data_IF_763010038745
#
_entry.id   IF_763010038745
#
_cell.length_a   1.000
_cell.length_b   1.000
_cell.length_c   1.000
_cell.angle_alpha   90.00
_cell.angle_beta   90.00
_cell.angle_gamma   90.00
#
_symmetry.space_group_name_H-M   'P 1'
#
loop_
_entity.id
_entity.type
_entity.pdbx_description
1 polymer ?
#
# COMPACT_ATOMS: atom_id res chain seq x y z
N UNK A 1 54.88 11.96 -17.78
CA UNK A 1 53.81 12.60 -18.57
C UNK A 1 52.78 11.76 -18.17
N UNK A 2 51.57 12.09 -16.99
CA UNK A 2 50.17 11.49 -16.86
C UNK A 2 49.29 11.91 -17.28
N UNK A 3 49.26 11.14 -18.75
CA UNK A 3 47.32 11.70 -19.09
C UNK A 3 46.12 10.99 -18.47
N UNK A 4 45.97 12.16 -17.90
CA UNK A 4 44.69 12.16 -17.11
C UNK A 4 43.34 11.77 -18.14
N UNK A 5 43.12 10.74 -17.88
CA UNK A 5 41.96 10.17 -19.03
C UNK A 5 40.63 10.88 -18.51
N UNK A 6 40.48 12.04 -18.36
CA UNK A 6 39.00 12.68 -17.91
C UNK A 6 37.85 12.06 -18.88
N UNK A 7 37.19 10.72 -18.16
CA UNK A 7 36.10 10.42 -18.30
C UNK A 7 34.83 11.05 -19.16
N UNK A 8 34.34 11.21 -20.26
CA UNK A 8 33.57 11.96 -20.65
C UNK A 8 32.20 12.01 -20.02
N UNK A 9 32.06 12.71 -19.08
CA UNK A 9 30.31 13.07 -18.52
C UNK A 9 29.18 13.43 -19.36
N UNK A 10 28.33 12.63 -19.60
CA UNK A 10 27.19 12.69 -20.50
C UNK A 10 26.51 14.11 -20.09
N UNK A 11 25.69 14.99 -20.73
CA UNK A 11 25.46 16.38 -20.89
C UNK A 11 24.07 16.42 -19.45
N UNK A 12 23.29 14.94 -20.13
CA UNK A 12 22.44 14.71 -18.59
C UNK A 12 22.72 14.57 -17.21
N UNK A 13 24.17 14.06 -17.26
CA UNK A 13 24.35 13.86 -15.86
C UNK A 13 24.60 14.77 -15.21
N UNK A 14 25.25 16.12 -16.14
CA UNK A 14 26.19 17.45 -15.62
C UNK A 14 24.24 18.14 -15.09
N UNK A 15 23.55 17.77 -15.69
CA UNK A 15 22.17 18.74 -15.71
C UNK A 15 21.50 18.41 -14.73
N UNK A 16 21.35 17.61 -14.28
CA UNK A 16 20.12 16.13 -13.64
C UNK A 16 20.76 15.36 -12.65
N UNK A 17 19.83 15.35 -11.15
CA UNK A 17 20.20 14.31 -10.63
C UNK A 17 19.01 13.58 -9.95
N UNK A 18 19.22 12.34 -10.29
CA UNK A 18 18.37 11.36 -9.71
C UNK A 18 18.25 10.76 -8.91
N UNK A 19 17.07 10.63 -8.05
CA UNK A 19 16.67 9.76 -6.74
C UNK A 19 16.37 8.73 -6.96
N UNK A 20 17.10 7.79 -7.24
CA UNK A 20 16.57 6.34 -7.80
C UNK A 20 16.03 5.21 -6.56
N UNK A 21 15.76 5.81 -5.72
CA UNK A 21 15.14 4.91 -4.41
C UNK A 21 14.35 5.53 -3.48
N UNK A 22 14.10 6.44 -4.41
CA UNK A 22 11.94 7.11 -3.84
C UNK A 22 11.35 6.44 -4.28
N UNK A 23 10.24 6.49 -3.38
CA UNK A 23 8.96 5.46 -3.46
C UNK A 23 7.68 6.28 -3.90
N UNK A 24 7.17 6.04 -4.91
CA UNK A 24 6.22 6.56 -5.72
C UNK A 24 4.69 6.05 -4.76
N UNK A 25 3.90 7.13 -5.06
CA UNK A 25 2.63 6.91 -4.91
C UNK A 25 1.73 6.78 -5.92
N UNK A 26 0.90 5.19 -6.57
CA UNK A 26 1.00 5.11 -7.44
C UNK A 26 -0.61 4.90 -7.38
N UNK A 27 -1.57 4.86 -8.85
CA UNK A 27 -3.14 4.83 -8.73
C UNK A 27 -3.53 3.80 -8.58
N UNK A 28 -4.46 3.55 -7.88
CA UNK A 28 -5.57 2.43 -7.47
C UNK A 28 -7.03 3.06 -7.82
N UNK A 29 -7.51 1.47 -8.49
CA UNK A 29 -9.12 2.03 -8.79
C UNK A 29 -10.00 1.02 -8.35
N UNK A 30 -11.16 1.92 -8.14
CA UNK A 30 -12.45 1.13 -7.60
C UNK A 30 -13.48 1.21 -8.56
N UNK A 31 -14.81 0.61 -8.24
CA UNK A 31 -15.68 0.41 -8.93
C UNK A 31 -16.47 1.91 -9.11
N UNK A 32 -16.18 2.67 -8.86
CA UNK A 32 -16.88 4.61 -8.87
C UNK A 32 -15.57 5.27 -9.07
N UNK A 33 -14.34 5.12 -8.26
CA UNK A 33 -13.72 6.64 -8.78
C UNK A 33 -12.02 5.93 -8.79
N UNK A 34 -11.00 6.72 -9.05
CA UNK A 34 -9.70 6.72 -8.35
C UNK A 34 -9.42 7.11 -7.95
N UNK A 35 -8.06 6.57 -7.11
CA UNK A 35 -7.45 6.96 -5.86
C UNK A 35 -6.26 6.77 -6.08
N UNK A 36 -4.80 7.47 -5.13
CA UNK A 36 -3.94 7.59 -5.09
C UNK A 36 -3.31 8.69 -5.98
N UNK A 37 -2.20 8.57 -6.96
CA UNK A 37 -1.50 9.95 -7.27
C UNK A 37 -1.63 9.29 -8.85
N UNK A 38 -0.62 10.24 -9.43
CA UNK A 38 -0.14 10.27 -11.10
C UNK A 38 0.73 11.44 -11.26
N UNK A 39 1.52 11.05 -12.36
CA UNK A 39 2.32 12.31 -12.89
C UNK A 39 1.64 12.66 -14.35
N UNK A 40 1.83 13.75 -14.89
CA UNK A 40 1.41 13.76 -16.45
C UNK A 40 2.42 12.44 -17.16
N UNK A 41 1.99 12.27 -18.32
CA UNK A 41 2.88 11.68 -19.75
C UNK A 41 4.62 11.99 -19.76
N UNK A 42 4.76 12.76 -19.33
CA UNK A 42 6.36 13.50 -19.44
C UNK A 42 6.37 13.98 -18.00
N UNK A 43 6.13 13.43 -17.16
CA UNK A 43 6.66 13.72 -15.37
C UNK A 43 5.63 15.14 -15.73
N UNK A 44 6.05 15.18 -13.79
CA UNK A 44 5.77 16.73 -13.57
C UNK A 44 6.78 17.47 -13.38
N UNK A 45 7.19 18.91 -13.59
CA UNK A 45 8.49 19.83 -13.26
C UNK A 45 7.97 21.07 -12.76
N UNK A 46 8.62 21.28 -11.54
CA UNK A 46 8.50 22.80 -10.92
C UNK A 46 9.30 23.08 -10.15
N UNK A 47 9.07 24.52 -9.80
CA UNK A 47 10.52 25.21 -8.56
C UNK A 47 9.90 24.50 -7.30
N UNK A 48 11.16 23.76 -6.90
CA UNK A 48 11.31 23.49 -5.60
C UNK A 48 11.55 24.30 -4.66
N UNK A 49 10.33 24.02 -3.44
CA UNK A 49 9.82 24.70 -2.58
C UNK A 49 9.95 23.57 -1.16
N UNK A 50 11.37 23.21 -0.14
CA UNK A 50 11.41 22.77 0.79
C UNK A 50 10.72 23.52 2.34
N UNK A 51 10.01 22.45 3.00
CA UNK A 51 8.91 22.79 4.09
C UNK A 51 9.05 22.03 5.30
N UNK A 52 9.95 22.20 6.18
CA UNK A 52 10.30 21.69 7.16
C UNK A 52 9.36 21.21 8.58
N UNK A 53 8.89 22.73 9.01
CA UNK A 53 8.13 22.88 10.46
C UNK A 53 7.08 23.46 9.93
N UNK A 54 6.19 23.95 11.54
CA UNK A 54 5.24 24.62 10.49
C UNK A 54 5.44 26.28 10.35
N UNK A 55 6.07 26.70 10.72
CA UNK A 55 6.66 28.35 10.84
C UNK A 55 7.13 28.53 9.05
N UNK A 56 7.84 27.49 8.43
CA UNK A 56 8.44 27.70 7.23
C UNK A 56 6.85 27.20 6.36
N UNK A 57 5.81 26.26 6.52
CA UNK A 57 4.49 25.98 5.97
C UNK A 57 3.98 27.36 5.82
N UNK A 58 3.79 27.95 7.21
CA UNK A 58 2.94 29.38 6.99
C UNK A 58 3.17 30.55 6.36
N UNK A 59 4.98 30.75 6.25
CA UNK A 59 6.02 31.54 5.51
C UNK A 59 5.52 31.84 4.09
N UNK A 60 5.36 29.92 3.76
CA UNK A 60 5.38 29.94 2.21
C UNK A 60 3.81 29.85 1.69
N UNK A 61 2.87 29.32 2.46
CA UNK A 61 1.23 29.57 1.94
C UNK A 61 1.11 31.33 2.04
N UNK A 62 1.46 32.14 3.05
CA UNK A 62 1.28 33.80 2.88
C UNK A 62 1.68 34.49 1.92
N UNK A 63 3.16 33.83 1.51
CA UNK A 63 3.90 34.53 0.61
C UNK A 63 3.19 34.33 -0.64
N UNK A 64 2.31 35.41 -0.96
CA UNK A 64 1.59 35.07 -2.54
C UNK A 64 2.30 36.17 -3.48
N UNK A 65 3.34 36.37 -3.51
CA UNK A 65 4.51 37.30 -4.33
C UNK A 65 5.38 35.87 -4.30
N UNK A 66 5.80 35.09 -3.85
CA UNK A 66 6.20 34.23 -4.67
C UNK A 66 5.74 33.11 -5.27
N UNK A 67 4.55 32.58 -4.90
CA UNK A 67 3.59 31.86 -5.01
C UNK A 67 3.57 32.14 -6.46
N UNK A 68 2.56 33.56 -6.87
CA UNK A 68 2.64 34.23 -8.33
C UNK A 68 4.13 34.50 -9.12
N UNK A 69 4.72 34.36 -8.72
CA UNK A 69 6.28 34.37 -10.12
C UNK A 69 6.79 33.06 -10.06
N UNK A 70 5.71 32.41 -9.89
CA UNK A 70 6.34 30.82 -10.83
C UNK A 70 4.68 30.14 -11.41
N UNK A 71 5.23 29.31 -12.25
CA UNK A 71 3.95 28.80 -12.94
C UNK A 71 3.72 27.24 -12.31
N UNK A 72 4.73 26.51 -11.70
CA UNK A 72 4.13 25.37 -11.04
C UNK A 72 5.45 25.28 -9.41
N UNK A 73 5.11 24.92 -8.44
CA UNK A 73 5.78 23.79 -7.68
C UNK A 73 6.00 22.29 -6.98
N UNK A 74 6.79 21.79 -6.98
CA UNK A 74 7.37 20.95 -6.30
C UNK A 74 7.22 20.92 -4.79
N UNK A 75 6.49 20.94 -3.81
CA UNK A 75 6.67 20.96 -2.72
C UNK A 75 8.01 19.54 -1.77
N UNK A 76 8.84 19.59 -1.52
CA UNK A 76 9.63 18.97 -0.31
C UNK A 76 8.66 19.23 1.15
N UNK A 77 8.27 17.95 1.48
CA UNK A 77 7.68 18.60 2.42
C UNK A 77 8.11 17.41 3.64
N UNK A 78 8.36 18.27 5.30
CA UNK A 78 8.44 17.46 6.06
C UNK A 78 7.73 16.03 6.33
N UNK A 79 7.85 14.78 6.29
CA UNK A 79 7.08 13.80 6.49
C UNK A 79 5.57 13.95 7.99
N UNK A 80 6.56 14.67 9.07
CA UNK A 80 5.88 14.89 10.16
C UNK A 80 4.14 15.95 9.27
N UNK A 81 4.58 16.59 8.76
CA UNK A 81 3.27 18.16 7.86
C UNK A 81 2.93 17.07 7.42
N UNK A 82 2.70 15.44 7.07
CA UNK A 82 1.99 14.93 5.94
C UNK A 82 0.75 14.27 6.63
N UNK A 83 0.01 15.50 6.59
CA UNK A 83 -1.63 14.79 7.28
C UNK A 83 -3.03 15.61 6.20
N UNK A 84 -3.78 15.41 6.13
CA UNK A 84 -5.29 15.72 5.65
C UNK A 84 -5.14 17.37 5.73
N UNK A 85 -4.87 18.02 6.78
CA UNK A 85 -5.21 19.29 7.35
C UNK A 85 -4.12 20.04 6.28
N UNK A 86 -2.87 19.54 6.21
CA UNK A 86 -1.44 20.74 5.45
C UNK A 86 -2.09 19.97 3.82
N UNK A 87 -1.96 19.01 3.62
CA UNK A 87 -2.12 18.23 2.23
C UNK A 87 -3.31 19.32 1.79
N UNK A 88 -4.32 19.66 2.10
CA UNK A 88 -5.54 20.26 2.01
C UNK A 88 -5.37 22.05 2.19
N UNK A 89 -4.58 22.23 2.28
CA UNK A 89 -4.24 23.54 2.64
C UNK A 89 -3.08 24.01 1.35
N UNK A 90 -2.43 23.09 1.37
CA UNK A 90 -1.05 23.14 -0.15
C UNK A 90 -1.88 23.02 -1.34
N UNK A 91 -3.00 22.20 -1.30
CA UNK A 91 -3.87 22.28 -2.57
C UNK A 91 -5.14 23.10 -2.47
N UNK A 92 -5.30 23.84 -1.93
CA UNK A 92 -6.09 24.99 -1.83
C UNK A 92 -5.34 26.43 -2.59
N UNK A 93 -3.93 26.07 -1.50
CA UNK A 93 -3.70 27.79 -1.56
C UNK A 93 -2.84 28.15 -2.86
N UNK A 94 -2.62 26.24 -3.56
CA UNK A 94 -1.58 26.64 -5.02
C UNK A 94 -2.25 26.62 -5.78
N UNK A 95 -3.22 25.75 -5.43
CA UNK A 95 -4.64 25.08 -6.52
C UNK A 95 -3.67 24.38 -8.15
N UNK A 96 -3.95 24.67 -9.35
CA UNK A 96 -3.05 24.09 -10.51
C UNK A 96 -1.78 24.46 -10.28
N UNK A 97 -0.98 25.60 -9.42
CA UNK A 97 0.92 25.40 -9.29
C UNK A 97 0.80 24.39 -8.40
N UNK A 98 0.36 23.62 -8.10
CA UNK A 98 0.76 22.50 -7.06
C UNK A 98 0.72 20.99 -8.21
N UNK A 99 2.19 21.08 -8.56
CA UNK A 99 2.30 20.03 -9.47
C UNK A 99 3.44 18.94 -8.92
N UNK A 100 3.54 18.76 -7.78
CA UNK A 100 4.13 17.71 -7.40
C UNK A 100 4.04 17.22 -5.50
N UNK A 101 4.37 16.66 -4.64
CA UNK A 101 4.91 16.57 -3.49
C UNK A 101 5.86 15.65 -3.34
N UNK A 102 7.34 16.07 -2.67
CA UNK A 102 8.04 15.09 -2.48
C UNK A 102 8.32 14.52 -1.01
N UNK A 103 7.92 13.93 0.00
CA UNK A 103 7.61 13.98 1.38
C UNK A 103 9.72 13.44 1.64
N UNK A 104 10.04 14.00 2.71
CA UNK A 104 11.25 13.62 3.62
C UNK A 104 11.32 12.73 4.81
N UNK A 105 12.35 12.22 5.11
CA UNK A 105 12.60 12.30 6.00
C UNK A 105 13.42 12.64 6.66
N UNK A 106 14.35 13.59 7.92
CA UNK A 106 15.59 13.58 8.06
C UNK A 106 16.05 12.38 8.79
N UNK A 107 17.51 12.64 8.14
CA UNK A 107 18.13 11.45 8.95
C UNK A 107 18.44 11.38 10.76
N UNK A 108 18.16 12.36 11.03
CA UNK A 108 18.32 12.14 12.71
C UNK A 108 16.68 12.46 13.42
N UNK A 109 15.66 12.72 12.76
CA UNK A 109 14.75 12.49 13.35
C UNK A 109 13.94 11.27 13.41
N UNK A 110 13.16 10.72 14.33
CA UNK A 110 12.51 9.22 14.54
C UNK A 110 11.07 9.72 13.29
N UNK A 111 10.78 8.65 13.29
CA UNK A 111 9.74 8.76 12.07
C UNK A 111 8.35 9.16 13.05
N UNK A 112 7.71 10.13 12.58
CA UNK A 112 6.46 10.60 13.36
C UNK A 112 5.79 9.07 14.47
N UNK A 113 5.44 9.95 15.63
CA UNK A 113 4.99 8.99 16.67
C UNK A 113 3.70 8.49 16.56
N UNK A 114 2.66 8.93 15.73
CA UNK A 114 1.23 8.49 14.85
C UNK A 114 1.43 8.67 13.62
N UNK A 115 1.06 7.88 12.60
CA UNK A 115 0.53 8.23 11.31
C UNK A 115 -0.33 6.94 10.96
N UNK A 116 -1.31 6.99 9.88
CA UNK A 116 -2.48 5.64 9.75
C UNK A 116 -2.51 6.64 8.53
N UNK A 117 -2.09 6.02 7.42
CA UNK A 117 -3.07 6.23 5.72
C UNK A 117 -4.39 5.77 6.15
N UNK A 118 -4.68 4.52 6.59
CA UNK A 118 -5.98 4.10 6.50
C UNK A 118 -6.89 4.97 7.15
N UNK A 119 -8.07 4.43 6.84
CA UNK A 119 -9.24 5.18 7.26
C UNK A 119 -9.65 5.06 8.96
N UNK A 120 -10.64 5.32 9.44
CA UNK A 120 -10.63 5.13 10.91
C UNK A 120 -11.23 3.80 11.15
N UNK A 121 -12.13 3.68 10.20
CA UNK A 121 -12.47 2.70 10.04
C UNK A 121 -12.10 1.61 9.09
N UNK A 122 -11.45 0.97 8.99
CA UNK A 122 -10.59 0.25 7.87
C UNK A 122 -12.00 -1.07 7.46
N UNK A 123 -12.43 -0.75 5.96
CA UNK A 123 -13.38 -2.00 5.53
C UNK A 123 -14.70 -1.52 5.90
N UNK A 124 -14.93 -0.30 6.99
CA UNK A 124 -16.34 -0.25 7.17
C UNK A 124 -17.94 -0.83 6.17
N UNK A 125 -17.47 -0.50 4.74
CA UNK A 125 -18.73 -0.48 4.00
C UNK A 125 -18.78 -2.01 3.71
N UNK A 126 -17.92 -3.21 3.78
CA UNK A 126 -18.17 -4.69 3.70
C UNK A 126 -18.59 -5.33 4.89
N UNK A 127 -18.12 -4.39 5.92
CA UNK A 127 -18.39 -5.07 7.57
C UNK A 127 -19.93 -5.38 7.63
N UNK A 128 -20.37 -5.81 8.74
CA UNK A 128 -21.71 -5.93 9.20
C UNK A 128 -21.91 -4.93 9.83
N UNK A 129 -21.02 -3.99 10.27
CA UNK A 129 -21.66 -2.53 10.87
C UNK A 129 -22.18 -1.15 9.94
N UNK A 130 -22.23 -1.74 8.48
CA UNK A 130 -22.50 -0.95 7.29
C UNK A 130 -24.16 -0.11 7.88
N UNK A 131 -24.84 -1.07 8.17
CA UNK A 131 -26.11 -0.81 8.14
C UNK A 131 -26.37 -0.13 9.96
N UNK A 132 -24.99 -0.36 10.58
CA UNK A 132 -25.43 0.01 11.93
C UNK A 132 -25.24 1.80 12.68
N UNK A 133 -25.88 2.22 13.30
CA UNK A 133 -25.56 3.62 13.54
C UNK A 133 -24.57 4.26 14.66
N UNK A 134 -23.77 3.04 14.64
CA UNK A 134 -22.27 3.33 15.51
C UNK A 134 -21.56 2.65 14.34
N UNK A 135 -20.42 4.18 14.20
CA UNK A 135 -19.25 3.62 13.11
C UNK A 135 -17.92 3.44 14.24
N UNK A 136 -17.84 2.19 14.25
CA UNK A 136 -16.38 2.03 15.80
C UNK A 136 -15.26 2.83 14.93
N UNK A 137 -14.73 3.43 15.49
CA UNK A 137 -13.54 3.30 15.19
C UNK A 137 -12.51 2.67 15.47
N UNK A 138 -11.84 2.20 14.97
CA UNK A 138 -10.74 1.03 15.35
C UNK A 138 -9.48 1.67 15.23
N UNK A 139 -9.44 2.47 14.31
CA UNK A 139 -7.96 3.31 13.92
C UNK A 139 -7.80 4.79 14.07
N UNK A 140 -8.24 5.37 15.55
CA UNK A 140 -8.13 6.84 15.65
C UNK A 140 -7.23 7.44 15.42
N UNK A 141 -6.09 7.01 14.73
CA UNK A 141 -5.17 7.63 13.61
C UNK A 141 -5.15 7.74 12.38
N UNK A 142 -6.03 6.95 11.64
CA UNK A 142 -6.47 7.11 10.64
C UNK A 142 -6.53 8.35 9.69
N UNK A 143 -6.10 8.91 8.96
CA UNK A 143 -6.66 10.10 7.78
C UNK A 143 -6.80 9.83 6.72
N UNK A 144 -6.81 8.60 6.25
CA UNK A 144 -8.05 8.08 5.05
C UNK A 144 -7.02 8.52 3.78
N UNK A 145 -5.89 9.46 3.93
CA UNK A 145 -4.95 9.78 3.09
C UNK A 145 -4.73 9.14 1.91
N UNK A 146 -4.69 7.71 1.51
CA UNK A 146 -4.51 6.39 1.30
C UNK A 146 -5.85 6.56 -0.52
N UNK A 147 -6.49 6.96 0.46
CA UNK A 147 -7.94 6.21 -0.44
C UNK A 147 -8.62 7.83 -1.27
N UNK A 148 -7.80 8.92 -1.07
CA UNK A 148 -8.07 10.25 -1.63
C UNK A 148 -7.37 9.99 -3.37
N UNK A 149 -7.91 11.09 -4.08
CA UNK A 149 -7.24 11.28 -5.63
C UNK A 149 -6.36 12.72 -5.17
N UNK A 150 -5.54 12.08 -6.00
CA UNK A 150 -4.16 13.44 -6.19
C UNK A 150 -3.83 13.54 -7.76
N UNK A 151 -4.50 15.26 -8.21
CA UNK A 151 -3.93 14.98 -9.69
C UNK A 151 -2.58 15.41 -9.78
N UNK A 152 -1.41 14.73 -8.95
CA UNK A 152 -0.18 15.63 -9.13
C UNK A 152 0.52 13.94 -8.28
N UNK A 153 2.22 13.76 -8.84
CA UNK A 153 2.63 12.95 -8.38
C UNK A 153 2.63 13.12 -6.69
N UNK A 154 3.16 12.13 -6.14
CA UNK A 154 3.54 12.18 -4.75
C UNK A 154 4.73 11.06 -5.16
N UNK A 155 6.43 11.47 -4.07
CA UNK A 155 6.97 10.67 -3.81
C UNK A 155 7.43 10.47 -2.26
N UNK A 156 8.31 10.10 -2.01
CA UNK A 156 8.19 9.61 -0.43
C UNK A 156 10.14 9.15 -0.70
N UNK A 157 11.28 10.07 0.01
CA UNK A 157 12.45 9.83 0.55
C UNK A 157 12.65 9.45 2.15
N UNK A 158 13.01 8.09 1.83
CA UNK A 158 13.88 7.87 3.66
C UNK A 158 14.83 7.46 3.76
N UNK A 159 15.91 7.68 2.77
CA UNK A 159 17.39 6.93 2.58
C UNK A 159 18.00 8.26 2.97
N UNK A 160 19.22 8.23 4.34
CA UNK A 160 20.25 9.51 4.49
C UNK A 160 20.28 10.13 3.45
N UNK A 161 21.59 9.38 2.63
CA UNK A 161 21.91 9.80 1.15
C UNK A 161 21.26 10.99 0.37
N UNK A 162 19.68 10.70 0.52
CA UNK A 162 19.20 11.50 -0.68
C UNK A 162 18.71 12.45 -0.24
N UNK A 163 18.52 12.33 1.09
CA UNK A 163 17.49 13.49 1.89
C UNK A 163 19.20 14.74 1.75
N UNK A 164 19.92 14.05 2.57
CA UNK A 164 21.24 15.01 2.63
C UNK A 164 22.01 15.67 1.36
N UNK A 165 21.74 15.17 -0.04
CA UNK A 165 21.90 15.55 -1.35
C UNK A 165 20.75 16.08 -1.68
N UNK A 166 19.44 16.08 -1.18
CA UNK A 166 18.22 17.21 -1.50
C UNK A 166 18.27 18.43 -0.79
N UNK A 167 18.85 18.45 0.63
CA UNK A 167 19.17 19.76 0.93
C UNK A 167 20.00 20.32 0.48
N UNK A 168 21.32 19.52 0.13
CA UNK A 168 22.47 20.59 -0.26
C UNK A 168 21.98 21.29 -1.28
N UNK A 169 21.33 20.74 -2.32
CA UNK A 169 20.94 21.24 -3.66
C UNK A 169 20.02 21.99 -3.25
N UNK A 170 18.61 22.09 -2.31
CA UNK A 170 17.93 23.30 -2.23
C UNK A 170 18.64 24.55 -1.63
N UNK A 171 19.58 24.14 -1.01
CA UNK A 171 20.50 25.48 0.02
C UNK A 171 21.25 26.29 -1.11
N UNK A 172 22.01 25.62 -2.11
CA UNK A 172 22.85 26.21 -3.33
C UNK A 172 21.86 26.98 -4.05
N UNK A 173 20.49 26.52 -4.30
CA UNK A 173 20.04 27.52 -5.49
C UNK A 173 18.55 28.00 -5.21
N UNK A 174 18.24 27.77 -3.76
CA UNK A 174 16.47 28.09 -3.52
C UNK A 174 16.62 28.97 -1.92
N UNK A 175 17.59 29.26 -1.68
CA UNK A 175 17.53 29.95 -0.33
C UNK A 175 17.80 31.24 -0.70
N UNK A 176 18.58 31.58 -1.93
CA UNK A 176 18.74 33.06 -2.15
C UNK A 176 17.75 32.94 -3.35
N UNK A 177 17.22 34.64 -3.47
CA UNK A 177 16.36 34.48 -4.65
C UNK A 177 16.79 35.21 -6.06
N UNK A 178 18.04 34.71 -6.46
CA UNK A 178 19.06 35.02 -7.15
C UNK A 178 18.95 33.69 -8.30
N UNK A 179 18.71 34.06 -9.70
CA UNK A 179 18.79 32.65 -10.78
C UNK A 179 20.26 32.39 -10.93
N UNK A 180 20.45 31.21 -11.18
CA UNK A 180 18.91 29.81 -11.30
C UNK A 180 18.43 29.41 -10.55
N UNK A 181 17.49 29.41 -10.83
CA UNK A 181 16.87 28.53 -9.39
C UNK A 181 16.46 26.83 -9.49
N UNK A 182 16.32 26.32 -8.72
CA UNK A 182 16.40 24.74 -8.76
C UNK A 182 15.16 24.14 -8.96
N UNK A 183 14.50 23.15 -9.99
CA UNK A 183 13.00 22.72 -10.00
C UNK A 183 13.37 20.76 -9.39
N UNK A 184 12.26 20.31 -9.26
CA UNK A 184 12.32 19.12 -9.41
C UNK A 184 11.80 18.51 -10.24
N UNK A 185 11.58 17.07 -10.82
CA UNK A 185 10.62 16.96 -12.15
C UNK A 185 10.49 15.17 -10.99
N UNK A 186 9.23 14.78 -10.89
CA UNK A 186 8.56 13.57 -10.66
C UNK A 186 7.62 12.79 -11.23
N UNK A 187 8.09 11.98 -12.04
CA UNK A 187 7.62 11.01 -13.28
C UNK A 187 6.92 9.50 -12.79
N UNK A 188 5.67 9.59 -12.31
CA UNK A 188 5.16 8.15 -12.52
C UNK A 188 3.46 8.23 -12.99
N UNK A 189 3.82 8.65 -14.37
CA UNK A 189 2.62 8.33 -15.12
C UNK A 189 1.95 7.04 -15.25
N UNK A 190 0.90 6.94 -15.05
CA UNK A 190 0.13 5.65 -14.89
C UNK A 190 -1.18 5.43 -15.77
N UNK A 191 -1.00 4.55 -16.41
CA UNK A 191 -2.09 3.90 -18.24
C UNK A 191 -3.59 3.68 -17.60
N UNK A 192 -3.73 3.77 -16.36
CA UNK A 192 -5.12 3.27 -15.49
C UNK A 192 -5.85 4.36 -15.08
N UNK A 193 -7.11 4.57 -15.54
CA UNK A 193 -7.82 5.56 -15.53
C UNK A 193 -9.49 5.26 -15.46
N UNK A 194 -10.00 6.15 -14.87
CA UNK A 194 -11.72 6.06 -14.08
C UNK A 194 -11.97 5.08 -13.47
N UNK A 195 -12.27 4.15 -13.67
CA UNK A 195 -12.94 3.22 -12.89
C UNK A 195 -12.26 1.75 -13.10
N UNK A 196 -12.19 0.46 -12.02
CA UNK A 196 -11.93 -1.01 -12.29
C UNK A 196 -12.63 -1.34 -13.69
N UNK A 197 -13.71 -0.70 -13.68
CA UNK A 197 -14.85 -1.25 -15.08
C UNK A 197 -14.26 -0.60 -16.15
N UNK A 198 -13.94 0.25 -16.59
CA UNK A 198 -13.35 1.35 -17.85
C UNK A 198 -12.20 0.67 -17.90
N UNK A 199 -11.21 0.46 -16.69
CA UNK A 199 -9.74 -0.15 -17.28
C UNK A 199 -10.00 -1.45 -17.62
N UNK A 200 -10.23 -2.11 -16.66
CA UNK A 200 -10.37 -3.82 -17.01
C UNK A 200 -11.08 -3.84 -18.71
N UNK A 201 -12.55 -2.90 -19.28
CA UNK A 201 -13.06 -3.44 -20.34
C UNK A 201 -12.00 -2.63 -21.26
N UNK A 202 -10.90 -1.81 -21.25
CA UNK A 202 -9.81 -1.63 -21.91
C UNK A 202 -8.44 -2.38 -22.30
N UNK A 203 -7.90 -3.03 -21.25
CA UNK A 203 -7.52 -4.04 -21.45
C UNK A 203 -8.06 -4.80 -22.60
N UNK A 204 -9.44 -5.59 -22.26
CA UNK A 204 -9.64 -6.60 -23.12
C UNK A 204 -10.00 -6.17 -24.75
N UNK A 205 -10.36 -4.80 -24.65
CA UNK A 205 -9.98 -4.11 -26.21
C UNK A 205 -9.07 -4.17 -27.09
N UNK A 206 -8.29 -3.55 -25.93
CA UNK A 206 -6.65 -3.85 -26.09
C UNK A 206 -5.67 -4.94 -26.69
N UNK A 207 -5.78 -6.42 -25.70
CA UNK A 207 -5.72 -8.11 -25.83
C UNK A 207 -6.82 -8.36 -27.39
N UNK A 208 -8.09 -8.07 -27.26
CA UNK A 208 -8.20 -8.52 -28.34
C UNK A 208 -8.42 -7.99 -29.96
N UNK A 209 -7.88 -6.58 -30.29
CA UNK A 209 -8.12 -5.93 -31.27
C UNK A 209 -6.57 -5.14 -31.89
N UNK A 210 -5.33 -5.45 -30.92
CA UNK A 210 -4.11 -4.97 -31.27
C UNK A 210 -3.17 -5.71 -31.33
N UNK A 211 -2.11 -5.56 -31.98
CA UNK A 211 -1.03 -6.79 -31.82
C UNK A 211 -0.32 -5.97 -30.90
N UNK A 212 -0.14 -4.98 -30.13
CA UNK A 212 0.01 -4.78 -28.78
C UNK A 212 -0.53 -4.40 -27.81
N UNK A 213 -0.35 -5.87 -27.29
CA UNK A 213 -1.46 -6.13 -26.19
C UNK A 213 -0.94 -5.19 -24.99
N UNK A 214 -0.88 -4.11 -24.80
CA UNK A 214 -0.98 -3.40 -23.61
C UNK A 214 -1.97 -3.17 -22.98
N UNK A 215 -1.30 -4.03 -21.46
CA UNK A 215 -2.50 -4.19 -19.81
C UNK A 215 -2.22 -2.69 -19.51
N UNK A 216 -3.33 -1.86 -19.59
CA UNK A 216 -3.68 -0.82 -18.81
C UNK A 216 -3.76 -0.57 -17.20
N UNK A 217 -4.58 -1.74 -16.58
CA UNK A 217 -4.38 -1.97 -15.30
C UNK A 217 -4.13 -3.61 -14.70
N UNK A 218 -3.80 -3.94 -13.57
CA UNK A 218 -4.22 -5.27 -13.34
C UNK A 218 -5.17 -5.60 -11.58
N UNK A 219 -6.03 -6.26 -11.52
CA UNK A 219 -6.81 -6.85 -10.28
C UNK A 219 -5.62 -6.75 -9.36
N UNK A 220 -5.67 -6.10 -8.11
CA UNK A 220 -5.11 -6.26 -7.09
C UNK A 220 -5.62 -7.13 -5.88
N UNK A 221 -4.53 -8.67 -5.84
CA UNK A 221 -4.82 -9.64 -4.87
C UNK A 221 -3.63 -10.52 -4.55
N UNK A 222 -4.04 -11.49 -4.07
CA UNK A 222 -3.49 -12.46 -3.58
C UNK A 222 -3.30 -13.79 -3.87
N UNK A 223 -2.60 -15.24 -2.88
CA UNK A 223 -3.20 -15.87 -3.09
C UNK A 223 -3.12 -16.26 -1.61
N UNK A 224 -5.13 -17.04 -1.27
CA UNK A 224 -4.95 -17.45 -0.02
C UNK A 224 -4.17 -19.25 -0.05
N UNK A 225 -3.70 -19.02 0.86
CA UNK A 225 -2.36 -20.83 1.39
C UNK A 225 -3.52 -21.42 2.37
N UNK A 226 -4.27 -22.68 1.99
CA UNK A 226 -4.46 -23.47 3.17
C UNK A 226 -3.41 -24.89 3.34
N UNK A 227 -3.94 -25.40 4.36
CA UNK A 227 -3.62 -26.25 4.87
C UNK A 227 -4.24 -27.61 5.83
N UNK A 228 -3.95 -28.91 5.82
CA UNK A 228 -4.81 -29.70 6.60
C UNK A 228 -4.21 -30.07 7.58
N UNK A 229 -4.68 -30.92 8.37
CA UNK A 229 -3.25 -31.77 9.38
C UNK A 229 -3.08 -32.82 8.46
N UNK A 230 -1.80 -33.48 8.82
CA UNK A 230 -1.23 -34.67 7.57
C UNK A 230 -2.30 -36.18 8.19
N UNK A 231 -2.98 -36.07 8.81
CA UNK A 231 -4.25 -37.24 8.91
C UNK A 231 -5.42 -37.16 7.67
N UNK A 232 -5.73 -35.94 7.89
CA UNK A 232 -6.60 -35.24 6.92
C UNK A 232 -6.36 -35.04 5.56
N UNK A 233 -4.98 -35.14 5.07
CA UNK A 233 -4.79 -35.41 3.59
C UNK A 233 -4.24 -36.94 3.39
N UNK A 234 -4.72 -37.43 3.74
CA UNK A 234 -4.64 -39.38 3.95
C UNK A 234 -6.30 -39.86 3.94
N UNK A 235 -7.06 -39.21 4.69
CA UNK A 235 -8.41 -39.29 4.68
C UNK A 235 -8.97 -38.79 3.70
N UNK A 236 -9.44 -39.09 2.54
CA UNK A 236 -10.47 -37.62 2.27
C UNK A 236 -11.84 -38.10 2.60
N UNK A 237 -12.65 -37.87 3.36
CA UNK A 237 -13.99 -38.02 3.25
C UNK A 237 -14.89 -37.84 2.12
N UNK A 238 -15.41 -38.72 1.98
CA UNK A 238 -16.63 -39.14 0.80
C UNK A 238 -17.78 -38.08 1.36
N UNK A 239 -18.28 -38.12 2.45
CA UNK A 239 -19.70 -37.52 3.32
C UNK A 239 -19.03 -36.40 3.84
N UNK A 240 -18.83 -35.64 4.50
CA UNK A 240 -18.55 -34.75 5.80
C UNK A 240 -19.79 -34.20 6.33
N UNK A 241 -19.78 -34.29 7.63
CA UNK A 241 -20.65 -34.24 8.38
C UNK A 241 -20.89 -32.62 8.85
N UNK A 242 -22.15 -31.94 8.99
CA UNK A 242 -22.29 -30.62 9.62
C UNK A 242 -21.51 -30.48 11.25
N UNK A 243 -21.09 -28.92 11.39
CA UNK A 243 -19.83 -28.91 11.86
C UNK A 243 -18.69 -30.07 11.96
N UNK A 244 -18.09 -30.12 11.50
CA UNK A 244 -16.85 -31.51 11.20
C UNK A 244 -15.65 -30.78 11.35
N UNK A 245 -15.81 -29.29 10.94
CA UNK A 245 -14.21 -28.60 10.40
C UNK A 245 -14.15 -27.41 11.37
N UNK A 246 -13.00 -27.07 11.86
CA UNK A 246 -12.25 -26.03 12.27
C UNK A 246 -11.43 -24.91 11.58
N UNK A 247 -12.06 -24.30 11.80
CA UNK A 247 -11.02 -22.96 10.55
C UNK A 247 -10.16 -22.11 11.37
N UNK A 248 -8.73 -22.13 11.37
CA UNK A 248 -7.98 -21.25 11.84
C UNK A 248 -7.36 -20.27 10.93
N UNK A 249 -8.16 -19.56 11.01
CA UNK A 249 -7.19 -17.77 9.95
C UNK A 249 -6.13 -16.88 10.30
N UNK A 250 -5.50 -16.41 9.19
CA UNK A 250 -4.71 -15.27 9.47
C UNK A 250 -4.61 -14.76 8.32
N UNK A 251 -4.87 -13.51 8.68
CA UNK A 251 -4.78 -12.20 7.64
C UNK A 251 -3.13 -11.75 7.75
N UNK A 252 -3.13 -12.20 6.40
CA UNK A 252 -1.04 -11.71 6.01
C UNK A 252 -0.28 -10.54 5.31
N UNK A 253 -1.66 -9.96 4.72
CA UNK A 253 -1.57 -8.45 3.88
C UNK A 253 -2.00 -7.43 4.30
N UNK A 254 -1.02 -6.16 3.71
CA UNK A 254 -1.02 -5.19 4.02
C UNK A 254 -0.72 -4.04 2.96
N UNK A 255 -0.96 -3.12 2.78
CA UNK A 255 -1.23 -1.94 1.81
C UNK A 255 -0.25 -0.66 2.45
N UNK A 256 0.32 0.22 1.61
CA UNK A 256 1.11 1.34 1.26
C UNK A 256 1.09 2.12 0.75
N UNK A 257 1.04 3.47 1.43
CA UNK A 257 0.44 4.59 0.40
C UNK A 257 1.99 4.74 -0.69
N UNK A 258 3.42 4.85 -0.41
CA UNK A 258 4.47 5.08 -1.35
C UNK A 258 5.26 3.47 -1.64
N UNK A 259 4.92 2.99 -2.52
CA UNK A 259 5.66 1.82 -3.33
C UNK A 259 7.02 1.77 -4.06
N UNK A 260 8.14 1.00 -3.41
CA UNK A 260 9.41 1.32 -4.35
C UNK A 260 8.99 0.67 -5.47
N UNK A 261 9.65 0.87 -7.02
CA UNK A 261 9.43 0.51 -7.99
C UNK A 261 10.20 -0.89 -8.10
N UNK A 262 11.32 -1.15 -7.42
CA UNK A 262 12.01 -2.51 -7.61
C UNK A 262 12.63 -3.00 -5.73
N UNK A 263 12.37 -4.21 -5.89
CA UNK A 263 12.26 -4.59 -4.73
C UNK A 263 11.00 -5.07 -3.43
N UNK A 264 11.30 -4.98 -2.41
CA UNK A 264 10.62 -5.14 -1.40
C UNK A 264 10.43 -3.81 -0.45
N UNK A 265 8.81 -3.65 -0.57
CA UNK A 265 8.53 -2.03 0.09
C UNK A 265 8.47 -1.95 1.23
N UNK A 266 8.53 -3.30 1.98
CA UNK A 266 8.72 -3.25 3.52
C UNK A 266 7.11 -4.27 4.15
N UNK A 267 7.07 -4.31 4.78
CA UNK A 267 5.74 -5.24 5.40
C UNK A 267 5.43 -4.51 6.57
N UNK A 268 4.52 -4.55 6.96
CA UNK A 268 3.94 -4.05 8.59
C UNK A 268 4.02 -5.46 9.35
N UNK A 269 4.32 -4.51 10.63
CA UNK A 269 4.78 -5.59 11.78
C UNK A 269 3.18 -6.44 11.91
N UNK A 270 2.45 -5.73 11.62
CA UNK A 270 0.89 -6.25 12.11
C UNK A 270 0.89 -8.25 11.87
N UNK A 271 0.49 -7.99 10.29
CA UNK A 271 0.64 -9.37 9.53
C UNK A 271 1.37 -9.93 9.84
N UNK A 272 2.89 -9.86 10.13
CA UNK A 272 3.83 -10.44 10.12
C UNK A 272 3.68 -11.30 11.38
N UNK A 273 2.98 -10.60 12.79
CA UNK A 273 3.19 -10.84 14.20
C UNK A 273 2.13 -12.50 14.05
N UNK A 274 1.04 -11.25 13.43
CA UNK A 274 -0.08 -12.39 13.31
C UNK A 274 0.39 -13.99 12.68
N UNK A 275 1.16 -13.71 11.66
CA UNK A 275 0.88 -14.90 10.76
C UNK A 275 2.63 -15.67 11.31
N UNK A 276 3.36 -15.00 12.44
CA UNK A 276 4.09 -16.08 13.17
C UNK A 276 3.18 -16.74 14.19
N UNK A 277 2.33 -16.14 14.87
CA UNK A 277 1.39 -17.59 15.88
C UNK A 277 0.82 -18.03 15.03
N UNK A 278 0.17 -17.66 14.03
CA UNK A 278 -0.63 -18.85 13.68
C UNK A 278 0.57 -19.97 12.88
N UNK A 279 1.25 -19.13 12.24
CA UNK A 279 2.45 -20.97 12.00
C UNK A 279 3.32 -21.38 13.53
N UNK A 280 3.09 -21.25 14.45
CA UNK A 280 3.45 -21.43 15.72
C UNK A 280 2.58 -22.81 16.12
N UNK A 281 1.14 -22.15 16.31
CA UNK A 281 -0.03 -22.64 16.54
C UNK A 281 0.25 -23.97 15.54
N UNK A 282 0.43 -23.92 14.39
CA UNK A 282 -0.02 -24.81 13.36
C UNK A 282 1.28 -26.19 13.93
N UNK A 283 2.50 -25.46 13.77
CA UNK A 283 3.64 -26.43 14.63
C UNK A 283 3.24 -27.28 15.59
N UNK A 284 2.94 -26.62 16.92
CA UNK A 284 2.46 -27.39 17.80
C UNK A 284 1.40 -28.14 17.91
N UNK A 285 0.33 -27.84 16.83
CA UNK A 285 -0.66 -28.84 16.65
C UNK A 285 -0.11 -30.03 16.05
N UNK A 286 0.62 -29.60 15.03
CA UNK A 286 0.84 -30.78 14.10
C UNK A 286 1.99 -31.95 14.65
N UNK A 287 2.73 -31.53 16.21
CA UNK A 287 3.28 -31.86 17.18
C UNK A 287 3.05 -32.74 17.89
N UNK A 288 1.92 -32.03 18.45
CA UNK A 288 0.35 -33.20 19.29
C UNK A 288 -0.88 -33.64 18.06
N UNK A 289 -0.28 -34.24 17.09
CA UNK A 289 -1.44 -34.59 16.07
C UNK A 289 -2.03 -35.71 16.64
N UNK A 290 -1.23 -36.32 17.61
CA UNK A 290 -2.43 -37.77 17.90
C UNK A 290 -3.55 -37.48 18.74
N UNK A 291 -3.32 -36.55 19.83
CA UNK A 291 -4.36 -36.00 21.03
C UNK A 291 -5.30 -35.28 19.85
N UNK A 292 -5.51 -34.52 18.64
CA UNK A 292 -6.03 -33.72 18.19
C UNK A 292 -7.15 -35.06 16.77
N UNK A 293 -6.24 -35.97 16.61
CA UNK A 293 -6.61 -37.25 15.91
C UNK A 293 -7.95 -37.51 16.72
N UNK A 294 -7.53 -37.50 18.08
CA UNK A 294 -9.15 -38.36 19.06
C UNK A 294 -10.58 -37.73 18.80
N UNK A 295 -9.78 -36.72 18.26
CA UNK A 295 -11.42 -35.29 18.22
C UNK A 295 -11.56 -35.45 16.91
N UNK A 296 -13.05 -36.17 16.64
CA UNK A 296 -13.68 -36.20 15.80
C UNK A 296 -14.17 -35.22 14.13
N UNK A 297 -13.12 -33.99 14.49
CA UNK A 297 -12.59 -32.51 13.82
C UNK A 297 -11.94 -32.53 12.89
N UNK A 298 -11.82 -32.05 11.67
CA UNK A 298 -11.02 -31.36 10.78
C UNK A 298 -10.21 -30.57 11.02
N UNK A 299 -8.95 -29.92 10.96
CA UNK A 299 -8.82 -29.02 11.57
C UNK A 299 -7.95 -28.49 10.31
N UNK A 300 -8.67 -27.01 9.55
CA UNK A 300 -7.94 -26.45 8.57
C UNK A 300 -6.76 -25.21 8.76
N UNK A 301 -5.92 -25.08 8.32
CA UNK A 301 -4.90 -23.47 8.37
C UNK A 301 -5.68 -23.24 7.16
N UNK A 302 -5.62 -21.38 7.04
CA UNK A 302 -5.61 -21.09 5.75
C UNK A 302 -5.54 -19.24 6.70
N UNK A 303 -4.58 -18.65 5.20
CA UNK A 303 -3.52 -17.08 5.28
C UNK A 303 -4.80 -16.79 3.81
N UNK A 304 -5.12 -15.70 4.52
CA UNK A 304 -5.81 -14.71 3.95
C UNK A 304 -5.13 -13.48 3.55
N UNK A 305 -4.81 -13.01 1.99
CA UNK A 305 -3.91 -12.16 1.30
C UNK A 305 -4.88 -11.72 0.28
N UNK A 306 -4.91 -10.60 1.06
CA UNK A 306 -6.12 -9.28 0.22
C UNK A 306 -7.01 -8.86 1.05
N UNK A 307 -7.18 -9.13 2.91
CA UNK A 307 -8.16 -8.60 3.38
C UNK A 307 -7.81 -7.46 3.78
N UNK A 308 -6.87 -6.70 3.47
CA UNK A 308 -6.67 -5.54 4.19
C UNK A 308 -7.47 -4.80 3.05
N UNK A 309 -7.85 -5.10 1.95
CA UNK A 309 -8.10 -3.90 0.39
C UNK A 309 -10.02 -4.67 0.48
N UNK A 310 -10.88 -4.21 1.16
CA UNK A 310 -12.18 -4.69 1.28
C UNK A 310 -12.52 -6.42 1.31
N UNK A 311 -12.21 -7.29 2.05
CA UNK A 311 -12.01 -8.37 2.46
C UNK A 311 -12.09 -9.35 1.03
N UNK A 312 -11.69 -8.76 0.11
CA UNK A 312 -11.24 -9.89 -1.39
C UNK A 312 -10.93 -11.61 -0.68
N UNK A 313 -10.32 -11.64 -0.43
CA UNK A 313 -9.61 -12.94 0.23
C UNK A 313 -10.94 -13.61 0.77
N UNK A 314 -10.91 -13.56 2.06
CA UNK A 314 -11.95 -13.64 2.35
C UNK A 314 -13.21 -13.97 2.08
N UNK A 315 -13.91 -12.43 1.04
CA UNK A 315 -14.99 -13.17 0.11
C UNK A 315 -14.79 -14.02 -1.08
N UNK A 316 -13.54 -14.51 -1.95
CA UNK A 316 -13.14 -15.66 -2.81
C UNK A 316 -13.35 -17.08 -1.78
N UNK A 317 -12.55 -16.66 -0.50
CA UNK A 317 -12.57 -18.43 -0.14
C UNK A 317 -14.15 -18.37 0.41
N UNK A 318 -15.20 -17.37 0.90
CA UNK A 318 -16.48 -18.09 1.05
C UNK A 318 -16.93 -18.37 -0.16
N UNK A 319 -17.05 -17.54 -1.57
CA UNK A 319 -17.59 -18.00 -2.76
C UNK A 319 -17.36 -19.52 -3.09
N UNK A 320 -15.79 -19.85 -2.86
CA UNK A 320 -15.49 -21.30 -3.31
C UNK A 320 -15.95 -21.84 -2.52
N UNK A 321 -16.37 -22.07 -0.86
CA UNK A 321 -16.63 -22.75 -0.19
C UNK A 321 -18.32 -22.81 -0.64
N UNK A 322 -19.08 -22.06 -0.89
CA UNK A 322 -20.59 -22.05 -0.75
C UNK A 322 -21.03 -22.63 -2.60
N UNK A 323 -20.03 -22.25 -3.84
CA UNK A 323 -20.01 -23.22 -4.94
C UNK A 323 -19.55 -24.70 -4.59
N UNK A 324 -19.14 -25.01 -4.01
CA UNK A 324 -18.46 -26.15 -3.89
C UNK A 324 -16.99 -26.53 -4.66
N UNK A 325 -16.38 -25.53 -4.55
CA UNK A 325 -14.52 -25.37 -5.23
C UNK A 325 -13.64 -25.52 -4.18
N UNK A 326 -14.15 -25.66 -2.57
CA UNK A 326 -13.35 -25.87 -1.77
C UNK A 326 -13.13 -27.34 -1.38
N UNK A 327 -12.21 -27.56 -1.10
CA UNK A 327 -11.04 -27.82 -1.49
C UNK A 327 -10.66 -27.58 -3.22
N UNK A 328 -9.34 -26.54 -3.37
CA UNK A 328 -9.39 -26.40 -4.87
C UNK A 328 -8.47 -27.45 -5.27
N UNK A 329 -8.73 -28.32 -6.65
CA UNK A 329 -8.07 -29.16 -7.27
C UNK A 329 -8.15 -31.08 -6.50
N UNK A 330 -8.62 -31.21 -6.07
CA UNK A 330 -9.27 -32.27 -5.80
C UNK A 330 -10.57 -33.19 -5.63
N UNK A 331 -11.09 -33.87 -6.34
CA UNK A 331 -12.01 -33.77 -7.25
C UNK A 331 -12.32 -35.58 -6.53
N UNK A 332 -12.18 -35.67 -5.52
CA UNK A 332 -11.59 -37.09 -4.80
C UNK A 332 -12.54 -36.85 -3.22
N UNK A 333 -12.70 -35.95 -2.70
CA UNK A 333 -12.94 -35.51 -1.63
C UNK A 333 -14.34 -34.49 -1.65
N UNK A 334 -15.02 -34.81 -0.42
CA UNK A 334 -16.49 -34.04 -0.25
C UNK A 334 -16.07 -32.13 -0.02
N UNK A 335 -16.87 -31.65 -0.86
CA UNK A 335 -16.39 -29.95 -1.15
C UNK A 335 -16.70 -29.50 0.26
N UNK A 336 -16.10 -28.71 1.11
CA UNK A 336 -16.04 -28.12 2.31
C UNK A 336 -17.48 -26.95 2.30
N UNK A 337 -18.42 -26.91 2.84
CA UNK A 337 -19.55 -25.69 2.65
C UNK A 337 -19.82 -25.31 4.40
N UNK A 338 -20.20 -24.61 4.24
CA UNK A 338 -20.81 -23.54 5.26
C UNK A 338 -21.32 -24.44 6.47
N UNK A 339 -21.97 -25.17 6.17
CA UNK A 339 -22.65 -26.34 7.46
C UNK A 339 -21.28 -26.92 7.79
N UNK A 340 -20.45 -27.49 7.11
CA UNK A 340 -19.53 -28.35 7.70
C UNK A 340 -18.62 -27.67 8.99
N UNK A 341 -18.73 -25.90 8.50
CA UNK A 341 -17.93 -25.48 9.87
C UNK A 341 -18.79 -25.26 11.16
N UNK A 342 -17.82 -25.43 12.22
CA UNK A 342 -17.87 -26.34 13.68
C UNK A 342 -17.72 -24.93 14.20
N UNK A 343 -16.24 -24.16 13.97
CA UNK A 343 -15.66 -22.79 14.83
C UNK A 343 -14.61 -22.14 13.78
N UNK A 344 -14.30 -21.03 13.72
CA UNK A 344 -13.30 -20.11 13.24
C UNK A 344 -12.58 -19.56 14.30
N UNK A 345 -11.12 -19.65 14.04
CA UNK A 345 -10.46 -18.85 14.82
C UNK A 345 -9.55 -18.00 14.15
N UNK A 346 -9.62 -16.80 14.20
CA UNK A 346 -9.13 -15.57 13.22
C UNK A 346 -7.89 -14.88 14.02
N UNK A 347 -6.83 -14.67 13.38
CA UNK A 347 -5.43 -14.15 14.16
C UNK A 347 -5.68 -12.62 13.30
N UNK A 348 -5.34 -11.77 14.00
CA UNK A 348 -5.68 -10.61 13.17
C UNK A 348 -4.86 -9.25 13.82
N UNK A 349 -4.10 -8.34 13.61
CA UNK A 349 -3.59 -7.61 14.57
C UNK A 349 -2.93 -7.40 15.86
N UNK A 350 -2.45 -8.77 15.93
CA UNK A 350 -1.87 -9.20 17.48
C UNK A 350 -0.26 -8.71 17.20
N UNK A 351 -0.04 -7.71 18.51
CA UNK A 351 1.13 -6.84 18.67
C UNK A 351 1.72 -7.89 19.70
N UNK A 352 2.70 -7.71 19.28
CA UNK A 352 3.83 -8.47 21.07
C UNK A 352 3.49 -7.17 21.96
N UNK A 353 3.26 -7.52 23.01
CA UNK A 353 2.37 -6.98 24.22
C UNK A 353 4.24 -6.93 24.81
N UNK A 354 4.83 -5.97 25.60
CA UNK A 354 5.82 -5.46 26.11
C UNK A 354 5.88 -6.55 27.68
N UNK A 355 4.57 -7.12 27.65
CA UNK A 355 4.57 -7.85 28.90
C UNK A 355 4.14 -9.33 29.40
N UNK A 356 5.39 -9.63 28.51
CA UNK A 356 6.10 -11.15 28.98
C UNK A 356 7.65 -10.71 28.92
N UNK A 357 7.27 -10.21 30.05
CA UNK A 357 8.78 -10.25 31.15
C UNK A 357 8.74 -11.14 32.31
#
# INVERSE_FOLDING_TARGET
MSVSCVQPKRIADQMYVSFDRARSCVRHLNGTHEIGCQSSTSGNSGRMYMIDNDQEFNSFITDTKLIDSYRSFIIALNVNLFTTSYVDKLMTSLGSKLNGLLLYLKSSSSRPDYFSQDDQSPNHRYSYYLNQTQVVNWNPQGNGLFFRSFPFPMMFIDEQEDYERLVKFYRQFNISQSTPTCGLELSTFQNAAHTSKTCMRRNGISHSLLDSSETMCDPVGGLNVYSKLPQSLTIAPKIRQPKSVILILAATDSFQMFLKEKGPTGGAQQPATALIIFLSLAHLIGQEQNEFNQQDKEIIFVTLDGDALDYSASFKFLFDMKNGDFPTGNRNEDPIRSEHIHSIIEFQSLSLTDKLS
#
